data_IF_540638475928
#
_entry.id   IF_540638475928
#
_cell.length_a   1.000
_cell.length_b   1.000
_cell.length_c   1.000
_cell.angle_alpha   90.00
_cell.angle_beta   90.00
_cell.angle_gamma   90.00
#
_symmetry.space_group_name_H-M   'P 1'
#
loop_
_entity.id
_entity.type
_entity.pdbx_description
1 polymer ?
#
# COMPACT_ATOMS: atom_id res chain seq x y z
N UNK A 1 -27.22 43.28 -8.45
CA UNK A 1 -26.35 43.16 -7.16
C UNK A 1 -25.77 41.59 -7.38
N UNK A 2 -24.83 41.98 -6.72
CA UNK A 2 -24.05 40.07 -7.43
C UNK A 2 -23.70 39.62 -6.55
N UNK A 3 -24.35 38.38 -6.36
CA UNK A 3 -24.05 37.51 -5.35
C UNK A 3 -22.23 36.86 -5.30
N UNK A 4 -21.71 37.14 -4.43
CA UNK A 4 -20.53 36.64 -3.77
C UNK A 4 -20.55 35.11 -3.98
N UNK A 5 -19.77 34.70 -4.97
CA UNK A 5 -19.52 33.19 -4.33
C UNK A 5 -18.56 32.83 -3.21
N UNK A 6 -18.68 32.61 -1.89
CA UNK A 6 -18.00 31.97 -0.83
C UNK A 6 -17.19 30.53 -1.18
N UNK A 7 -16.07 31.02 -1.77
CA UNK A 7 -15.12 29.91 -1.87
C UNK A 7 -14.59 29.44 -0.72
N UNK A 8 -15.01 28.13 -0.61
CA UNK A 8 -14.59 27.02 0.62
C UNK A 8 -13.05 26.64 0.34
N UNK A 9 -12.06 27.62 1.05
CA UNK A 9 -10.58 27.20 1.12
C UNK A 9 -10.64 25.53 1.76
N UNK A 10 -10.13 24.44 0.59
CA UNK A 10 -9.67 23.66 1.65
C UNK A 10 -8.44 23.91 2.33
N UNK A 11 -8.27 23.86 3.54
CA UNK A 11 -7.32 24.12 4.11
C UNK A 11 -6.08 23.10 3.98
N UNK A 12 -4.74 23.74 3.66
CA UNK A 12 -3.51 23.65 3.08
C UNK A 12 -3.24 23.40 4.60
N UNK A 13 -3.01 22.06 5.22
CA UNK A 13 -1.88 21.91 6.42
C UNK A 13 -0.54 22.30 6.28
N UNK A 14 -0.44 23.74 6.93
CA UNK A 14 1.10 24.14 7.08
C UNK A 14 1.65 23.50 7.71
N UNK A 15 2.75 22.52 7.42
CA UNK A 15 3.32 22.00 8.00
C UNK A 15 4.55 23.00 8.93
N UNK A 16 4.39 23.21 10.11
CA UNK A 16 5.22 23.39 11.29
C UNK A 16 6.64 22.32 11.37
N UNK A 17 7.57 22.74 10.31
CA UNK A 17 8.68 22.24 10.25
C UNK A 17 9.38 22.32 11.44
N UNK A 18 9.51 21.12 12.08
CA UNK A 18 10.03 20.62 13.88
C UNK A 18 11.31 20.49 13.37
N UNK A 19 12.14 21.36 13.44
CA UNK A 19 14.02 20.80 13.31
C UNK A 19 14.20 19.74 13.90
N UNK A 20 14.83 18.54 12.85
CA UNK A 20 15.15 17.33 13.03
C UNK A 20 14.25 16.16 12.84
N UNK A 21 12.98 16.27 11.82
CA UNK A 21 12.18 15.71 12.17
C UNK A 21 12.29 15.42 10.10
N UNK A 22 12.27 14.48 9.72
CA UNK A 22 11.41 14.65 8.78
C UNK A 22 10.36 14.27 8.11
N UNK A 23 9.27 14.95 7.81
CA UNK A 23 7.95 14.82 7.75
C UNK A 23 7.85 14.41 6.18
N UNK A 24 7.53 13.47 6.10
CA UNK A 24 6.75 12.82 5.16
C UNK A 24 5.22 12.96 4.57
N UNK A 25 4.83 13.17 3.42
CA UNK A 25 3.48 13.76 3.71
C UNK A 25 2.42 12.73 3.49
N UNK A 26 1.43 12.72 3.55
CA UNK A 26 0.46 11.59 3.89
C UNK A 26 0.72 11.28 2.23
N UNK A 27 0.45 12.00 1.09
CA UNK A 27 0.23 11.42 -0.35
C UNK A 27 1.67 10.53 -0.46
N UNK A 28 2.94 11.22 -0.37
CA UNK A 28 4.21 10.46 -0.58
C UNK A 28 4.21 8.83 0.38
N UNK A 29 3.88 8.86 1.48
CA UNK A 29 3.54 8.01 2.12
C UNK A 29 2.54 6.73 1.56
N UNK A 30 1.47 7.43 0.89
CA UNK A 30 0.24 6.64 0.33
C UNK A 30 1.51 5.95 -1.14
N UNK A 31 1.30 6.74 -1.68
CA UNK A 31 2.71 6.07 -2.95
C UNK A 31 3.91 4.85 -2.81
N UNK A 32 4.50 5.27 -1.49
CA UNK A 32 5.46 4.16 -1.00
C UNK A 32 4.83 2.97 -0.87
N UNK A 33 3.87 2.94 0.27
CA UNK A 33 3.06 1.83 0.62
C UNK A 33 2.33 1.02 -0.87
N UNK A 34 2.04 1.95 -1.76
CA UNK A 34 1.67 1.40 -3.17
C UNK A 34 2.31 0.56 -3.68
N UNK A 35 3.84 1.10 -3.82
CA UNK A 35 4.96 0.57 -4.40
C UNK A 35 5.22 -0.95 -3.79
N UNK A 36 4.97 -0.46 -2.94
CA UNK A 36 5.71 -1.99 -1.44
C UNK A 36 4.98 -2.80 -1.72
N UNK A 37 3.24 -2.82 -1.80
CA UNK A 37 1.99 -3.94 -1.69
C UNK A 37 2.45 -4.35 -3.27
N UNK A 38 2.68 -3.37 -4.07
CA UNK A 38 2.75 -4.13 -5.66
C UNK A 38 3.49 -5.00 -5.71
N UNK A 39 5.17 -4.34 -5.36
CA UNK A 39 6.04 -5.35 -5.56
C UNK A 39 5.54 -6.50 -4.30
N UNK A 40 5.40 -6.92 -3.68
CA UNK A 40 5.14 -8.02 -2.52
C UNK A 40 4.14 -8.20 -3.00
N UNK A 41 3.21 -8.50 -3.53
CA UNK A 41 1.49 -9.18 -3.93
C UNK A 41 2.03 -9.26 -5.88
N UNK A 42 2.94 -8.70 -6.52
CA UNK A 42 2.86 -9.29 -8.02
C UNK A 42 1.99 -8.56 -8.63
N UNK A 43 1.49 -7.67 -8.07
CA UNK A 43 0.04 -7.04 -8.70
C UNK A 43 0.66 -5.36 -9.44
N UNK A 44 0.07 -4.89 -10.48
CA UNK A 44 0.38 -3.83 -11.29
C UNK A 44 -0.09 -2.76 -10.02
N UNK A 45 0.39 -1.97 -10.04
CA UNK A 45 0.51 -0.70 -9.07
C UNK A 45 -0.96 0.03 -9.33
N UNK A 46 -1.75 -0.06 -10.52
CA UNK A 46 -2.90 0.66 -10.71
C UNK A 46 -4.28 -0.09 -10.01
N UNK A 47 -3.89 -1.09 -9.66
CA UNK A 47 -5.05 -2.00 -9.27
C UNK A 47 -4.67 -2.06 -7.59
N UNK A 48 -3.61 -1.46 -7.20
CA UNK A 48 -3.47 -1.09 -5.49
C UNK A 48 -4.35 0.06 -5.10
N UNK A 49 -5.05 -0.57 -4.24
CA UNK A 49 -5.31 0.80 -3.72
C UNK A 49 -5.29 0.83 -2.00
N UNK A 50 -4.46 2.17 -1.86
CA UNK A 50 -4.10 2.42 -0.42
C UNK A 50 -5.25 3.71 0.44
N UNK A 51 -4.98 3.26 1.32
CA UNK A 51 -5.70 4.12 2.86
C UNK A 51 -4.67 4.42 3.58
N UNK A 52 -4.47 5.78 4.45
CA UNK A 52 -3.36 5.91 5.25
C UNK A 52 -4.63 6.85 6.63
N UNK A 53 -4.48 5.96 7.48
CA UNK A 53 -5.25 6.69 8.49
C UNK A 53 -4.79 6.71 9.71
N UNK A 54 -3.94 8.36 9.94
CA UNK A 54 -3.46 9.54 11.29
C UNK A 54 -3.92 9.65 12.29
N UNK A 55 -4.16 8.76 13.37
CA UNK A 55 -4.52 9.06 14.53
C UNK A 55 -3.62 9.57 15.45
N UNK A 56 -3.66 10.28 17.10
CA UNK A 56 -2.99 10.31 17.99
C UNK A 56 -2.50 9.05 18.86
N UNK A 57 -1.31 8.97 18.16
CA UNK A 57 0.14 8.05 18.27
C UNK A 57 -0.24 6.79 17.67
N UNK A 58 -1.32 6.67 16.74
CA UNK A 58 -1.54 5.40 16.20
C UNK A 58 -1.86 5.82 14.09
N UNK A 59 -1.08 4.47 13.45
CA UNK A 59 -1.20 4.84 11.86
C UNK A 59 -1.68 3.32 11.85
N UNK A 60 -3.07 3.38 11.29
CA UNK A 60 -3.47 2.72 10.25
C UNK A 60 -3.29 2.86 9.58
N UNK A 61 -2.80 1.38 8.34
CA UNK A 61 -2.75 1.21 6.58
C UNK A 61 -4.18 0.11 6.31
N UNK A 62 -4.47 0.56 5.49
CA UNK A 62 -5.69 -0.62 4.66
C UNK A 62 -5.04 -0.46 3.13
N UNK A 63 -5.26 -1.57 2.93
CA UNK A 63 -4.57 -2.22 1.57
C UNK A 63 -5.80 -3.00 0.78
N UNK A 64 -6.16 -2.55 -0.53
CA UNK A 64 -6.99 -3.32 -1.42
C UNK A 64 -6.07 -3.89 -2.32
N UNK A 65 -5.87 -5.57 -2.48
CA UNK A 65 -5.11 -5.68 -3.74
C UNK A 65 -5.86 -7.03 -4.08
N UNK A 66 -5.72 -6.89 -5.47
CA UNK A 66 -6.43 -7.91 -6.09
C UNK A 66 -5.32 -9.33 -5.68
N UNK A 67 -5.22 -10.74 -5.57
CA UNK A 67 -4.70 -11.89 -6.11
C UNK A 67 -4.34 -12.19 -7.05
N UNK A 68 -2.99 -12.34 -7.51
CA UNK A 68 -2.20 -12.36 -8.58
C UNK A 68 -2.64 -14.26 -8.32
N UNK A 69 -3.01 -14.71 -9.81
CA UNK A 69 -2.74 -16.20 -9.76
C UNK A 69 -2.06 -16.29 -11.48
N UNK A 70 -0.54 -17.09 -11.37
CA UNK A 70 0.12 -17.32 -12.40
C UNK A 70 -1.21 -18.79 -13.01
N UNK A 71 -1.47 -18.60 -14.28
CA UNK A 71 -2.30 -19.70 -15.07
C UNK A 71 -1.32 -20.84 -15.56
N UNK A 72 0.30 -20.69 -15.26
CA UNK A 72 0.75 -20.89 -16.81
C UNK A 72 1.51 -22.49 -16.17
N UNK A 73 1.15 -23.50 -16.61
CA UNK A 73 1.09 -24.91 -16.29
C UNK A 73 2.76 -25.14 -16.20
N UNK A 74 3.37 -24.49 -17.13
CA UNK A 74 4.98 -25.00 -16.73
C UNK A 74 5.75 -23.53 -15.94
N UNK A 75 4.85 -23.02 -15.74
CA UNK A 75 5.24 -21.68 -14.50
C UNK A 75 4.93 -22.87 -13.29
N UNK A 76 6.22 -23.57 -12.77
CA UNK A 76 6.11 -23.29 -11.41
C UNK A 76 7.67 -22.20 -11.43
N UNK A 77 6.68 -21.12 -11.24
CA UNK A 77 6.55 -19.66 -10.27
C UNK A 77 7.21 -20.30 -9.07
N UNK A 78 8.62 -20.44 -8.79
CA UNK A 78 9.04 -21.27 -8.18
C UNK A 78 8.48 -21.28 -6.65
N UNK A 79 7.72 -22.32 -6.43
CA UNK A 79 7.26 -22.81 -4.73
C UNK A 79 8.62 -22.69 -4.12
N UNK A 80 9.36 -22.32 -3.98
CA UNK A 80 10.54 -21.77 -3.28
C UNK A 80 9.58 -21.83 -2.04
N UNK A 81 8.62 -21.06 -1.57
CA UNK A 81 7.56 -20.96 -0.47
C UNK A 81 6.18 -21.22 -0.37
N UNK A 82 6.57 -22.18 -1.34
CA UNK A 82 5.20 -23.70 -1.14
C UNK A 82 4.04 -23.61 -0.61
N UNK A 83 3.39 -22.52 -0.27
CA UNK A 83 2.22 -22.27 0.82
C UNK A 83 1.07 -21.89 0.09
N UNK A 84 0.26 -22.13 0.73
CA UNK A 84 -1.29 -21.55 0.94
C UNK A 84 -1.43 -20.14 0.57
N UNK A 85 -2.65 -19.35 -0.49
CA UNK A 85 -2.70 -18.17 -0.60
C UNK A 85 -2.60 -17.00 0.67
N UNK A 86 -3.43 -17.92 1.77
CA UNK A 86 -2.75 -17.74 3.12
C UNK A 86 -1.06 -16.63 3.63
N UNK A 87 -0.35 -18.33 3.23
CA UNK A 87 0.86 -17.99 4.16
C UNK A 87 1.55 -16.99 2.55
N UNK A 88 1.16 -17.01 1.72
CA UNK A 88 1.76 -15.82 0.85
C UNK A 88 1.10 -14.46 1.16
N UNK A 89 0.16 -14.29 1.58
CA UNK A 89 -0.58 -12.97 1.88
C UNK A 89 -0.08 -12.56 3.44
N UNK A 90 0.41 -13.67 4.23
CA UNK A 90 1.29 -13.63 5.52
C UNK A 90 2.51 -13.24 5.11
N UNK A 91 3.25 -13.92 4.64
CA UNK A 91 4.67 -13.05 4.14
C UNK A 91 4.23 -11.78 3.42
N UNK A 92 3.84 -11.68 2.61
CA UNK A 92 4.05 -10.11 1.67
C UNK A 92 3.20 -9.18 3.06
N UNK A 93 2.50 -9.55 3.69
CA UNK A 93 2.22 -8.64 4.71
C UNK A 93 3.19 -8.46 5.91
N UNK A 94 4.14 -9.17 6.36
CA UNK A 94 5.42 -9.22 6.70
C UNK A 94 6.15 -8.05 6.20
N UNK A 95 6.22 -8.73 4.83
CA UNK A 95 7.37 -7.60 4.09
C UNK A 95 6.84 -5.85 4.18
N UNK A 96 5.59 -5.81 3.74
CA UNK A 96 4.77 -4.59 3.77
C UNK A 96 5.24 -3.51 5.02
N UNK A 97 4.87 -4.59 6.02
CA UNK A 97 5.23 -3.82 7.65
C UNK A 97 6.54 -3.60 8.11
N UNK A 98 7.46 -4.66 7.45
CA UNK A 98 8.92 -4.35 7.65
C UNK A 98 9.56 -2.86 7.38
N UNK A 99 8.69 -2.75 5.68
CA UNK A 99 9.67 -2.13 4.66
C UNK A 99 9.16 -0.85 5.55
N UNK A 100 7.46 -0.14 5.18
CA UNK A 100 6.86 0.69 6.08
C UNK A 100 7.82 0.87 7.04
N UNK A 101 8.16 0.12 8.15
CA UNK A 101 8.54 0.73 9.31
C UNK A 101 10.01 1.22 9.25
N UNK A 102 11.07 0.37 8.34
CA UNK A 102 12.22 1.31 8.12
C UNK A 102 12.36 2.10 7.31
N UNK A 103 11.29 2.35 6.22
CA UNK A 103 11.49 3.82 5.77
C UNK A 103 10.59 5.04 6.23
N UNK A 104 9.33 4.70 7.18
CA UNK A 104 8.53 5.83 7.83
C UNK A 104 8.89 5.91 9.03
N UNK A 105 10.10 5.52 9.52
CA UNK A 105 10.47 5.85 11.20
C UNK A 105 9.36 6.02 12.47
N UNK A 106 8.01 5.59 11.73
CA UNK A 106 7.13 5.21 12.64
C UNK A 106 6.89 4.08 12.75
N UNK A 107 5.73 3.38 13.87
CA UNK A 107 5.41 2.36 13.87
C UNK A 107 3.83 2.24 13.43
N UNK A 108 3.72 1.07 12.79
CA UNK A 108 2.09 0.94 12.33
C UNK A 108 1.54 0.22 13.13
N UNK A 109 0.64 0.37 13.81
CA UNK A 109 -0.45 -0.34 14.89
C UNK A 109 -1.19 -0.82 14.51
N UNK A 110 -1.69 -0.74 13.00
CA UNK A 110 -2.87 -1.78 12.01
C UNK A 110 -2.44 -1.71 10.78
N UNK A 111 -2.50 -2.64 10.28
CA UNK A 111 -2.66 -3.08 8.72
C UNK A 111 -3.76 -4.21 8.40
N UNK A 112 -4.53 -3.32 7.65
CA UNK A 112 -5.61 -3.99 7.17
C UNK A 112 -5.41 -4.55 5.34
N UNK A 113 -5.98 -5.74 5.47
CA UNK A 113 -5.40 -5.90 4.15
C UNK A 113 -6.94 -6.86 3.53
N UNK A 114 -7.23 -5.87 1.96
CA UNK A 114 -8.66 -7.11 1.59
C UNK A 114 -8.32 -7.03 0.18
N UNK A 115 -8.56 -8.48 -0.01
CA UNK A 115 -8.65 -9.03 -1.22
C UNK A 115 -9.57 -8.53 -2.09
N UNK A 116 -9.44 -7.74 -3.19
CA UNK A 116 -10.29 -7.69 -4.07
C UNK A 116 -10.89 -8.37 -5.15
N UNK A 117 -10.20 -9.48 -5.25
CA UNK A 117 -10.38 -9.95 -6.59
C UNK A 117 -9.39 -10.94 -7.75
N UNK A 118 -9.72 -11.54 -8.31
CA UNK A 118 -8.62 -12.38 -9.06
C UNK A 118 -7.84 -11.96 -9.69
N UNK A 119 -6.79 -11.68 -10.31
CA UNK A 119 -5.98 -11.55 -11.17
C UNK A 119 -5.27 -12.47 -11.85
N UNK A 120 -5.61 -13.07 -13.20
CA UNK A 120 -4.41 -14.35 -13.36
C UNK A 120 -3.75 -13.50 -14.60
N UNK A 121 -2.51 -14.06 -13.77
CA UNK A 121 -1.20 -13.36 -14.60
C UNK A 121 -1.14 -14.69 -15.67
N UNK A 122 -0.57 -14.56 -17.29
CA UNK A 122 -0.51 -15.30 -17.86
C UNK A 122 0.90 -15.17 -18.25
N UNK A 123 1.98 -16.12 -17.74
CA UNK A 123 3.77 -16.03 -18.22
C UNK A 123 3.77 -15.75 -19.58
N UNK A 124 4.23 -14.30 -19.64
CA UNK A 124 5.00 -13.88 -20.49
C UNK A 124 5.48 -15.09 -21.00
N UNK A 125 5.31 -15.81 -22.33
CA UNK A 125 6.18 -16.69 -23.26
C UNK A 125 7.17 -15.41 -23.81
N UNK A 126 8.84 -16.05 -23.70
CA UNK A 126 9.57 -15.27 -24.12
C UNK A 126 10.05 -16.39 -25.11
#
# INVERSE_FOLDING_TARGET
MSAGTLRIDKPHNRSTTRAGYTSISSGTMTQLISAIASDAFDVPLKDVRTGIHSGPGQVSVSLAVPVALSLDPGSSHKTDDGGTLFERASSARAVVISRIGELAGTSINRVDIRFTGIQATVGRVQ
#
